data_IF_987450534194
#
_entry.id   IF_987450534194
#
_cell.length_a   1.000
_cell.length_b   1.000
_cell.length_c   1.000
_cell.angle_alpha   90.00
_cell.angle_beta   90.00
_cell.angle_gamma   90.00
#
_symmetry.space_group_name_H-M   'P 1'
#
loop_
_entity.id
_entity.type
_entity.pdbx_description
1 polymer ?
#
# COMPACT_ATOMS: atom_id res chain seq x y z
N UNK A 1 15.91 -22.96 -6.98
CA UNK A 1 14.45 -22.77 -6.79
C UNK A 1 13.98 -21.43 -6.26
N UNK A 2 12.48 -21.05 -6.48
CA UNK A 2 12.31 -19.90 -5.80
C UNK A 2 11.95 -20.31 -4.31
N UNK A 3 12.88 -19.60 -3.49
CA UNK A 3 12.12 -20.18 -1.92
C UNK A 3 11.71 -18.68 -0.83
N UNK A 4 10.83 -19.19 -0.59
CA UNK A 4 9.84 -17.91 0.39
C UNK A 4 10.56 -18.84 1.86
N UNK A 5 10.71 -17.86 2.88
CA UNK A 5 10.68 -17.27 3.91
C UNK A 5 9.61 -18.01 4.78
N UNK A 6 9.75 -18.73 6.24
CA UNK A 6 8.69 -19.15 7.09
C UNK A 6 7.96 -17.53 7.16
N UNK A 7 9.23 -17.22 7.82
CA UNK A 7 8.42 -15.31 8.23
C UNK A 7 8.10 -14.68 7.42
N UNK A 8 8.04 -14.59 5.96
CA UNK A 8 7.30 -13.89 5.29
C UNK A 8 6.12 -14.71 4.79
N UNK A 9 6.16 -16.03 4.70
CA UNK A 9 4.56 -16.83 4.72
C UNK A 9 4.16 -16.57 6.00
N UNK A 10 4.35 -16.47 7.33
CA UNK A 10 3.58 -16.17 8.05
C UNK A 10 2.84 -15.02 8.68
N UNK A 11 3.21 -13.54 7.99
CA UNK A 11 3.12 -12.09 7.74
C UNK A 11 2.84 -12.35 7.00
N UNK A 12 2.57 -12.95 5.53
CA UNK A 12 1.33 -12.94 4.49
C UNK A 12 -0.47 -13.33 4.67
N UNK A 13 0.01 -14.14 6.35
CA UNK A 13 -1.65 -14.65 5.88
C UNK A 13 -2.29 -13.48 6.69
N UNK A 14 -2.18 -12.34 6.96
CA UNK A 14 -3.10 -11.45 7.51
C UNK A 14 -3.71 -10.31 6.25
N UNK A 15 -2.61 -10.33 5.16
CA UNK A 15 -2.92 -9.88 4.28
C UNK A 15 -3.89 -11.22 3.01
N UNK A 16 -3.29 -12.56 3.08
CA UNK A 16 -4.42 -12.92 2.36
C UNK A 16 -5.78 -13.75 3.31
N UNK A 17 -5.77 -13.30 4.94
CA UNK A 17 -7.20 -13.46 5.00
C UNK A 17 -7.98 -12.30 4.45
N UNK A 18 -7.19 -11.58 4.94
CA UNK A 18 -8.13 -9.34 4.23
C UNK A 18 -8.32 -10.16 2.93
N UNK A 19 -8.04 -10.18 2.27
CA UNK A 19 -8.08 -11.28 0.86
C UNK A 19 -9.41 -12.08 0.84
N UNK A 20 -8.92 -12.92 1.01
CA UNK A 20 -10.00 -13.94 0.76
C UNK A 20 -11.82 -13.25 1.71
N UNK A 21 -11.30 -12.57 2.84
CA UNK A 21 -13.39 -11.88 3.29
C UNK A 21 -13.57 -11.16 2.11
N UNK A 22 -12.38 -10.04 1.18
CA UNK A 22 -12.93 -8.49 1.38
C UNK A 22 -12.99 -9.22 -0.32
N UNK A 23 -12.23 -10.23 -1.16
CA UNK A 23 -12.07 -10.47 -2.75
C UNK A 23 -12.50 -11.34 -3.14
N UNK A 24 -13.06 -12.65 -2.77
CA UNK A 24 -13.95 -13.64 -2.82
C UNK A 24 -15.51 -13.33 -3.38
N UNK A 25 -16.07 -12.96 -2.86
CA UNK A 25 -16.94 -12.25 -3.55
C UNK A 25 -16.92 -12.16 -4.75
N UNK A 26 -16.34 -11.19 -5.23
CA UNK A 26 -16.06 -10.82 -6.92
C UNK A 26 -15.51 -12.09 -7.61
N UNK A 27 -15.39 -13.16 -7.11
CA UNK A 27 -15.07 -14.31 -7.49
C UNK A 27 -16.48 -15.76 -7.43
N UNK A 28 -17.51 -15.16 -7.18
CA UNK A 28 -18.33 -16.13 -6.74
C UNK A 28 -17.92 -16.72 -5.33
N UNK A 29 -17.18 -16.65 -4.81
CA UNK A 29 -16.53 -17.31 -3.88
C UNK A 29 -17.43 -16.80 -2.34
N UNK A 30 -16.93 -18.15 -1.43
CA UNK A 30 -17.74 -17.80 0.50
C UNK A 30 -16.94 -18.17 0.76
N UNK A 31 -16.09 -17.76 1.78
CA UNK A 31 -15.20 -17.34 2.51
C UNK A 31 -15.58 -18.50 3.81
N UNK A 32 -16.67 -18.77 3.80
CA UNK A 32 -17.14 -19.63 4.81
C UNK A 32 -17.29 -21.07 4.52
N UNK A 33 -16.89 -21.75 3.54
CA UNK A 33 -16.62 -22.83 2.49
C UNK A 33 -15.38 -23.20 2.37
N UNK A 34 -14.81 -24.12 3.49
CA UNK A 34 -13.67 -24.39 3.66
C UNK A 34 -12.95 -24.91 1.74
N UNK A 35 -13.76 -25.70 1.22
CA UNK A 35 -13.44 -26.28 0.03
C UNK A 35 -13.07 -24.80 -0.99
N UNK A 36 -13.87 -24.01 -0.95
CA UNK A 36 -13.33 -22.59 -1.75
C UNK A 36 -12.37 -22.36 -1.49
N UNK A 37 -11.66 -22.14 -0.18
CA UNK A 37 -10.32 -21.37 0.91
C UNK A 37 -9.75 -22.44 0.15
N UNK A 38 -9.61 -23.38 0.59
CA UNK A 38 -8.57 -24.95 0.42
C UNK A 38 -8.08 -24.70 -0.53
N UNK A 39 -9.11 -24.83 -1.50
CA UNK A 39 -8.44 -25.62 -3.46
C UNK A 39 -7.67 -24.13 -3.70
N UNK A 40 -7.83 -23.18 -3.52
CA UNK A 40 -6.88 -21.97 -4.05
C UNK A 40 -5.73 -21.84 -3.18
N UNK A 41 -6.14 -21.83 -1.82
CA UNK A 41 -4.92 -21.69 -0.90
C UNK A 41 -3.71 -21.45 -1.45
N UNK A 42 -3.23 -23.08 -1.68
CA UNK A 42 -1.85 -23.41 -2.18
C UNK A 42 -0.91 -21.78 -2.95
N UNK A 43 -1.80 -21.72 -4.05
CA UNK A 43 -0.90 -20.76 -5.49
C UNK A 43 -0.65 -19.63 -4.19
N UNK A 44 -1.99 -19.03 -3.62
CA UNK A 44 -2.35 -17.11 -3.14
C UNK A 44 -1.60 -17.11 -2.23
N UNK A 45 -1.53 -18.24 -1.15
CA UNK A 45 -0.41 -18.52 -0.13
C UNK A 45 1.31 -18.00 -0.78
N UNK A 46 1.46 -18.96 -1.80
CA UNK A 46 2.64 -19.04 -2.60
C UNK A 46 2.79 -17.64 -2.69
N UNK A 47 2.44 -17.19 -3.74
CA UNK A 47 2.32 -15.69 -4.93
C UNK A 47 2.59 -15.01 -3.49
N UNK A 48 1.55 -14.24 -2.34
CA UNK A 48 1.63 -13.28 -1.58
C UNK A 48 2.76 -13.83 -0.66
N UNK A 49 2.99 -14.48 -0.24
CA UNK A 49 4.56 -14.94 0.59
C UNK A 49 6.06 -14.59 -0.25
N UNK A 50 5.62 -15.00 -1.66
CA UNK A 50 6.75 -14.08 -1.65
C UNK A 50 6.55 -12.88 -2.72
N UNK A 51 5.51 -12.15 -2.69
CA UNK A 51 5.56 -10.89 -3.03
C UNK A 51 6.27 -9.78 -1.48
N UNK A 52 5.10 -10.52 -0.54
CA UNK A 52 5.65 -10.27 0.84
C UNK A 52 7.31 -9.81 1.41
N UNK A 53 7.70 -11.30 0.49
CA UNK A 53 9.22 -11.48 1.20
C UNK A 53 9.95 -10.05 0.13
N UNK A 54 9.69 -10.16 -0.98
CA UNK A 54 10.46 -8.78 -1.64
C UNK A 54 10.07 -7.48 -1.40
N UNK A 55 8.64 -7.27 -0.74
CA UNK A 55 8.49 -6.14 0.41
C UNK A 55 9.42 -5.93 1.32
N UNK A 56 9.58 -7.13 2.01
CA UNK A 56 10.50 -6.85 3.30
C UNK A 56 11.66 -6.34 2.54
N UNK A 57 12.48 -6.78 1.60
CA UNK A 57 13.62 -6.92 1.38
C UNK A 57 13.73 -5.37 0.74
N UNK A 58 12.79 -4.77 0.33
CA UNK A 58 12.29 -3.47 -0.49
C UNK A 58 12.68 -2.80 1.15
N UNK A 59 11.73 -2.68 1.81
CA UNK A 59 11.85 -2.10 2.65
C UNK A 59 13.24 -1.94 3.68
N UNK A 60 14.22 -3.03 3.91
CA UNK A 60 15.35 -3.38 4.33
C UNK A 60 16.60 -2.14 3.57
N UNK A 61 16.60 -2.39 2.06
CA UNK A 61 17.13 -1.85 1.95
C UNK A 61 16.86 0.25 1.72
N UNK A 62 15.87 0.41 1.99
CA UNK A 62 15.27 1.84 2.34
C UNK A 62 15.82 1.96 3.42
N UNK A 63 15.79 1.04 4.69
CA UNK A 63 16.33 1.34 5.82
C UNK A 63 17.63 1.80 5.67
N UNK A 64 18.21 0.55 5.44
CA UNK A 64 20.02 0.99 5.09
C UNK A 64 20.51 1.69 4.46
N UNK A 65 19.77 2.27 3.15
CA UNK A 65 19.81 3.54 2.73
C UNK A 65 20.23 4.52 3.62
N UNK A 66 18.94 4.90 4.26
CA UNK A 66 18.65 5.89 5.32
C UNK A 66 19.81 5.82 6.93
N UNK A 67 20.20 4.59 6.93
CA UNK A 67 21.25 4.70 8.41
C UNK A 67 22.39 5.19 8.15
N UNK A 68 23.11 4.39 6.82
CA UNK A 68 24.13 5.37 6.05
C UNK A 68 24.46 6.59 5.51
N UNK A 69 22.78 7.55 5.64
CA UNK A 69 23.30 8.62 5.19
C UNK A 69 23.24 9.31 6.47
N UNK A 70 22.76 9.31 7.67
CA UNK A 70 22.84 9.41 8.74
C UNK A 70 24.12 9.23 10.04
N UNK A 71 25.23 8.41 9.40
CA UNK A 71 26.15 8.10 10.21
C UNK A 71 26.71 6.90 11.22
N UNK A 72 25.41 6.09 11.45
CA UNK A 72 25.52 5.14 12.53
C UNK A 72 26.35 4.02 11.75
N UNK A 73 27.36 3.75 12.54
CA UNK A 73 28.72 3.00 11.69
C UNK A 73 28.65 1.93 12.66
N UNK A 74 27.62 1.31 12.96
CA UNK A 74 28.13 -0.23 13.82
C UNK A 74 27.17 -1.05 12.68
N UNK A 75 28.51 -2.00 12.22
CA UNK A 75 27.63 -3.06 10.93
C UNK A 75 27.62 -2.87 9.53
N UNK A 76 28.48 -1.55 9.41
CA UNK A 76 28.47 -1.07 7.66
C UNK A 76 28.91 -2.02 6.79
N UNK A 77 29.79 -2.68 7.14
CA UNK A 77 30.62 -3.66 6.05
C UNK A 77 29.60 -4.97 5.65
N UNK A 78 28.53 -5.26 6.42
CA UNK A 78 27.52 -5.90 6.52
C UNK A 78 26.54 -5.54 5.79
N UNK A 79 25.80 -4.73 6.64
CA UNK A 79 24.74 -4.20 6.07
C UNK A 79 25.07 -3.57 4.35
N UNK A 80 25.98 -3.28 4.25
CA UNK A 80 26.84 -2.65 2.63
C UNK A 80 26.56 -4.43 1.98
N UNK A 81 27.26 -5.47 2.02
CA UNK A 81 27.20 -6.61 1.64
C UNK A 81 25.49 -7.06 1.23
N UNK A 82 24.56 -6.85 2.53
CA UNK A 82 23.07 -7.33 2.50
C UNK A 82 22.43 -6.61 1.12
N UNK A 83 22.89 -5.11 1.69
CA UNK A 83 21.90 -4.40 0.10
C UNK A 83 22.58 -4.31 -1.05
N UNK A 84 24.16 -4.80 -1.40
CA UNK A 84 24.46 -5.04 -2.91
C UNK A 84 23.70 -6.71 -3.47
N UNK A 85 22.97 -7.88 -1.89
CA UNK A 85 22.87 -8.78 -2.50
C UNK A 85 21.27 -8.13 -3.34
N UNK A 86 20.42 -7.22 -2.30
CA UNK A 86 19.17 -7.30 -2.51
C UNK A 86 19.30 -6.49 -3.57
N UNK A 87 19.92 -4.98 -3.82
CA UNK A 87 20.24 -4.58 -5.27
C UNK A 87 20.41 -5.74 -6.55
N UNK A 88 21.08 -6.45 -6.35
CA UNK A 88 21.29 -7.65 -7.25
C UNK A 88 20.37 -8.33 -7.95
N UNK A 89 19.15 -8.80 -7.07
CA UNK A 89 18.10 -9.22 -6.80
C UNK A 89 17.16 -8.61 -7.57
N UNK A 90 17.09 -7.40 -7.48
CA UNK A 90 16.12 -6.43 -7.69
C UNK A 90 16.45 -6.03 -9.80
N UNK A 91 17.80 -6.32 -9.49
CA UNK A 91 18.42 -5.70 -10.97
C UNK A 91 18.40 -6.78 -11.49
N UNK A 92 18.47 -8.12 -11.62
CA UNK A 92 18.15 -9.43 -12.35
C UNK A 92 17.16 -9.61 -11.96
N UNK A 93 16.16 -9.40 -12.06
CA UNK A 93 14.70 -9.77 -11.46
C UNK A 93 14.00 -10.39 -10.57
N UNK A 94 13.52 -9.90 -9.56
CA UNK A 94 13.43 -10.67 -8.39
C UNK A 94 12.41 -11.26 -8.56
N UNK A 95 11.10 -11.07 -9.61
CA UNK A 95 9.89 -11.73 -9.54
C UNK A 95 10.46 -12.92 -10.58
N UNK A 96 11.29 -13.04 -10.98
CA UNK A 96 11.48 -13.99 -12.57
C UNK A 96 11.39 -15.41 -11.74
N UNK A 97 11.82 -15.61 -10.43
CA UNK A 97 11.37 -17.34 -9.87
C UNK A 97 10.03 -17.26 -9.80
N UNK A 98 9.20 -16.43 -9.55
CA UNK A 98 7.66 -16.48 -9.40
C UNK A 98 6.89 -16.58 -10.86
N UNK A 99 7.80 -15.62 -12.04
CA UNK A 99 6.67 -15.43 -12.81
C UNK A 99 7.17 -17.22 -13.61
N UNK A 100 8.41 -18.09 -13.58
CA UNK A 100 8.51 -18.87 -14.00
C UNK A 100 7.87 -20.04 -13.57
N UNK A 101 7.15 -19.99 -11.71
CA UNK A 101 6.40 -21.33 -11.41
C UNK A 101 4.94 -20.92 -12.07
N UNK A 102 4.76 -19.71 -12.11
CA UNK A 102 3.46 -19.87 -12.71
C UNK A 102 2.99 -19.65 -13.94
N UNK A 103 4.35 -19.51 -14.94
CA UNK A 103 4.27 -19.87 -16.16
C UNK A 103 4.38 -21.56 -16.15
N UNK A 104 5.19 -22.60 -15.37
CA UNK A 104 4.72 -23.89 -15.65
C UNK A 104 3.81 -24.37 -14.77
N UNK A 105 2.70 -23.91 -14.60
CA UNK A 105 1.83 -23.93 -13.68
C UNK A 105 0.56 -23.75 -15.08
N UNK A 106 0.58 -23.28 -15.75
CA UNK A 106 -0.04 -22.61 -16.77
C UNK A 106 -0.94 -21.48 -16.38
N UNK A 107 -0.70 -20.50 -15.29
CA UNK A 107 -1.47 -19.67 -14.49
C UNK A 107 -0.93 -18.25 -15.00
N UNK A 108 0.07 -18.05 -15.76
CA UNK A 108 0.96 -16.80 -16.35
C UNK A 108 -0.03 -16.36 -17.32
N UNK A 109 -0.47 -15.32 -16.91
CA UNK A 109 -0.95 -14.05 -18.54
C UNK A 109 -0.69 -13.45 -18.83
N UNK A 110 -1.09 -12.33 -19.72
CA UNK A 110 0.21 -11.12 -19.67
C UNK A 110 -0.51 -10.30 -19.07
N UNK A 111 -1.83 -10.48 -18.62
CA UNK A 111 -2.04 -8.92 -17.74
C UNK A 111 -1.13 -9.51 -16.14
N UNK A 112 -1.49 -10.86 -15.81
CA UNK A 112 -0.63 -10.79 -14.74
C UNK A 112 0.76 -10.16 -14.77
N UNK A 113 1.14 -10.96 -15.71
CA UNK A 113 2.79 -9.99 -16.15
C UNK A 113 3.29 -8.43 -16.01
N UNK A 114 1.88 -8.04 -16.11
CA UNK A 114 1.88 -6.07 -16.79
C UNK A 114 1.63 -5.93 -15.10
N UNK A 115 0.96 -6.51 -14.24
CA UNK A 115 0.91 -6.16 -12.57
C UNK A 115 2.05 -6.53 -11.87
N UNK A 116 2.35 -7.75 -12.42
CA UNK A 116 3.83 -7.65 -11.82
C UNK A 116 4.67 -6.82 -11.89
N UNK A 117 4.77 -6.36 -13.03
CA UNK A 117 5.71 -5.31 -13.61
C UNK A 117 5.73 -3.76 -12.92
N UNK A 118 4.46 -3.77 -12.82
CA UNK A 118 4.27 -2.70 -11.77
C UNK A 118 4.29 -2.64 -10.50
N UNK A 119 4.45 -3.57 -9.50
CA UNK A 119 5.35 -4.00 -8.50
C UNK A 119 6.79 -3.53 -8.63
N UNK A 120 7.56 -4.13 -9.48
CA UNK A 120 8.72 -3.50 -10.02
C UNK A 120 8.90 -2.15 -10.04
N UNK A 121 8.32 -1.43 -10.56
CA UNK A 121 7.78 -0.13 -10.51
C UNK A 121 7.41 0.66 -9.29
N UNK A 122 6.46 0.28 -8.21
CA UNK A 122 5.92 0.53 -7.58
C UNK A 122 7.36 0.45 -6.37
N UNK A 123 7.89 -0.68 -6.32
CA UNK A 123 9.25 -0.68 -5.22
C UNK A 123 10.08 0.45 -5.22
N UNK A 124 10.56 0.39 -7.21
CA UNK A 124 11.67 1.35 -7.51
C UNK A 124 10.79 3.13 -7.22
N UNK A 125 9.68 3.54 -6.91
CA UNK A 125 9.44 4.53 -7.00
C UNK A 125 9.15 4.78 -5.26
N UNK A 126 8.95 3.76 -4.09
CA UNK A 126 9.28 3.64 -2.85
C UNK A 126 10.47 4.19 -2.53
N UNK A 127 11.51 3.45 -3.14
CA UNK A 127 12.85 3.94 -2.77
C UNK A 127 13.69 5.44 -3.27
N UNK A 128 13.05 5.81 -4.61
CA UNK A 128 13.02 7.10 -4.93
C UNK A 128 12.27 8.46 -3.96
N UNK A 129 10.88 7.90 -3.62
CA UNK A 129 10.53 8.57 -2.51
C UNK A 129 10.94 8.84 -1.46
N UNK A 130 11.72 7.11 -0.48
CA UNK A 130 11.74 7.05 0.56
C UNK A 130 13.59 8.07 1.12
N UNK A 131 14.24 7.92 -0.56
CA UNK A 131 14.96 8.41 -0.44
C UNK A 131 14.93 9.95 -0.58
N UNK A 132 14.36 10.78 -1.23
CA UNK A 132 14.13 12.02 -1.68
C UNK A 132 13.64 12.69 -0.07
N UNK A 133 12.85 11.89 0.38
CA UNK A 133 12.54 12.52 1.74
C UNK A 133 13.57 12.66 2.77
N UNK A 134 14.36 11.56 2.86
CA UNK A 134 15.86 11.64 3.48
C UNK A 134 17.01 12.58 3.42
N UNK A 135 16.79 12.93 2.31
CA UNK A 135 17.91 13.74 1.53
C UNK A 135 17.41 15.15 1.79
N UNK A 136 15.89 15.62 1.73
CA UNK A 136 15.34 17.05 1.82
C UNK A 136 15.43 17.33 0.10
N UNK A 137 15.24 16.62 -0.43
CA UNK A 137 15.07 16.68 -2.34
C UNK A 137 13.62 16.90 -2.43
N UNK A 138 13.22 18.03 -3.35
CA UNK A 138 12.02 17.90 -3.84
C UNK A 138 11.23 16.86 -4.17
N UNK A 139 10.68 16.28 -3.59
CA UNK A 139 9.50 15.18 -4.16
C UNK A 139 8.53 15.51 -5.11
N UNK A 140 8.09 15.20 -6.49
CA UNK A 140 7.45 15.02 -7.19
C UNK A 140 6.08 14.35 -6.84
N UNK A 141 4.89 15.12 -7.12
CA UNK A 141 3.60 14.93 -6.86
C UNK A 141 3.02 13.69 -7.46
N UNK A 142 3.65 13.68 -8.91
CA UNK A 142 3.53 12.82 -9.65
C UNK A 142 4.48 11.59 -9.67
N UNK A 143 5.31 11.14 -9.19
CA UNK A 143 5.55 10.44 -8.50
C UNK A 143 4.83 9.29 -7.17
N UNK A 144 4.37 10.21 -6.72
CA UNK A 144 3.53 9.78 -5.44
C UNK A 144 2.07 9.87 -5.83
N UNK A 145 1.34 9.83 -6.99
CA UNK A 145 0.30 9.65 -6.87
C UNK A 145 0.58 8.45 -8.06
N UNK A 146 1.53 7.98 -8.51
CA UNK A 146 1.87 6.79 -9.44
C UNK A 146 1.94 5.33 -8.45
N UNK A 147 3.04 6.23 -7.18
CA UNK A 147 3.26 4.82 -6.43
C UNK A 147 1.63 4.78 -6.15
N UNK A 148 1.17 5.87 -5.25
CA UNK A 148 -0.40 5.06 -4.89
C UNK A 148 -1.41 3.80 -6.03
N UNK A 149 -1.47 4.70 -7.13
CA UNK A 149 -1.91 3.73 -8.09
C UNK A 149 -1.21 2.27 -7.89
N UNK A 150 -0.27 2.15 -8.00
CA UNK A 150 0.60 0.76 -8.22
C UNK A 150 0.58 0.02 -6.77
N UNK A 151 0.47 0.45 -5.28
CA UNK A 151 0.67 0.19 -4.09
C UNK A 151 -0.22 -1.43 -4.22
N UNK A 152 -0.69 -1.47 -4.40
CA UNK A 152 -2.07 -2.77 -4.24
C UNK A 152 -2.03 -3.60 -5.12
N UNK A 153 -0.71 -3.37 -6.21
CA UNK A 153 -0.49 -4.76 -7.08
C UNK A 153 -0.46 -6.25 -6.71
N UNK A 154 0.05 -6.43 -5.48
CA UNK A 154 -0.23 -7.74 -4.79
C UNK A 154 -1.97 -8.17 -5.11
N UNK A 155 -2.82 -7.27 -4.34
CA UNK A 155 -3.88 -8.05 -4.41
C UNK A 155 -4.55 -7.98 -6.02
N UNK A 156 -4.29 -6.89 -7.08
CA UNK A 156 -4.68 -7.33 -8.38
C UNK A 156 -3.81 -8.64 -9.02
N UNK A 157 -2.85 -8.84 -8.80
CA UNK A 157 -2.38 -10.38 -9.54
C UNK A 157 -3.52 -11.49 -8.05
N UNK A 158 -3.36 -11.42 -6.90
CA UNK A 158 -4.03 -12.43 -6.65
C UNK A 158 -5.47 -12.71 -7.35
N UNK A 159 -5.87 -11.49 -7.63
CA UNK A 159 -7.63 -11.41 -8.27
C UNK A 159 -7.29 -12.25 -9.55
N UNK A 160 -6.17 -11.55 -10.54
CA UNK A 160 -5.61 -12.38 -11.63
C UNK A 160 -5.79 -13.43 -11.96
N UNK A 161 -5.14 -14.20 -10.64
CA UNK A 161 -5.05 -15.69 -10.57
C UNK A 161 -5.82 -16.71 -9.85
N UNK A 162 -7.09 -15.57 -9.08
CA UNK A 162 -8.25 -16.48 -8.86
C UNK A 162 -9.39 -16.46 -9.96
N UNK A 163 -8.98 -15.93 -11.40
CA UNK A 163 -9.89 -15.93 -12.33
C UNK A 163 -9.12 -16.97 -12.95
N UNK A 164 -8.16 -17.05 -13.06
CA UNK A 164 -7.52 -18.19 -13.75
C UNK A 164 -7.44 -19.66 -13.40
N UNK A 165 -7.29 -19.52 -12.05
CA UNK A 165 -7.30 -21.16 -11.03
C UNK A 165 -9.17 -20.94 -11.07
N UNK A 166 -9.64 -20.37 -11.41
CA UNK A 166 -11.38 -20.72 -11.46
C UNK A 166 -11.34 -20.76 -12.94
N UNK A 167 -10.55 -20.51 -14.26
CA UNK A 167 -11.21 -21.29 -15.18
C UNK A 167 -12.31 -19.89 -16.03
N UNK A 168 -12.14 -18.62 -15.45
CA UNK A 168 -13.32 -17.80 -15.53
C UNK A 168 -12.25 -16.45 -16.34
N UNK A 169 -13.36 -15.87 -16.84
CA UNK A 169 -12.88 -14.59 -18.08
C UNK A 169 -12.63 -13.45 -16.38
N UNK A 170 -11.43 -12.86 -16.86
CA UNK A 170 -11.83 -11.75 -16.02
C UNK A 170 -13.01 -10.56 -15.92
N UNK A 171 -13.03 -10.10 -15.21
CA UNK A 171 -14.31 -9.11 -15.05
C UNK A 171 -13.48 -7.79 -14.85
N UNK A 172 -13.35 -6.98 -16.16
CA UNK A 172 -12.51 -5.88 -15.77
C UNK A 172 -13.29 -4.82 -15.09
N UNK A 173 -14.46 -4.58 -14.62
CA UNK A 173 -15.48 -3.93 -14.22
C UNK A 173 -15.36 -4.29 -12.69
N UNK A 174 -14.81 -5.61 -12.31
CA UNK A 174 -14.92 -5.89 -10.94
C UNK A 174 -13.29 -5.34 -10.72
N UNK A 175 -11.82 -5.61 -12.00
CA UNK A 175 -10.96 -5.20 -11.78
C UNK A 175 -10.65 -3.72 -11.60
N UNK A 176 -11.74 -3.07 -12.02
CA UNK A 176 -11.73 -1.55 -12.10
C UNK A 176 -11.98 -0.75 -10.86
N UNK A 177 -13.39 -1.43 -10.42
CA UNK A 177 -13.83 -1.15 -9.25
C UNK A 177 -12.84 -1.07 -8.11
N UNK A 178 -12.22 -2.38 -7.76
CA UNK A 178 -11.16 -2.40 -6.91
C UNK A 178 -10.11 -1.80 -6.47
N UNK A 179 -9.66 -1.68 -8.11
CA UNK A 179 -8.24 -0.69 -7.98
C UNK A 179 -8.57 0.81 -7.30
N UNK A 180 -9.61 1.22 -8.04
CA UNK A 180 -9.98 2.37 -7.26
C UNK A 180 -10.80 2.28 -5.90
N UNK A 181 -11.47 1.74 -5.21
CA UNK A 181 -11.24 1.89 -3.89
C UNK A 181 -10.51 1.50 -3.04
N UNK A 182 -9.28 0.45 -3.51
CA UNK A 182 -7.85 0.64 -2.76
C UNK A 182 -7.27 2.00 -2.81
N UNK A 183 -8.06 2.89 -4.10
CA UNK A 183 -7.04 4.01 -4.09
C UNK A 183 -7.45 5.10 -3.28
N UNK A 184 -8.86 4.86 -3.09
CA UNK A 184 -9.80 5.76 -2.08
C UNK A 184 -10.05 5.38 -0.27
N UNK A 185 -8.68 4.11 -0.22
CA UNK A 185 -8.80 3.86 1.08
C UNK A 185 -7.45 3.72 1.79
N UNK A 186 -7.50 4.36 2.83
CA UNK A 186 -5.57 4.93 3.54
C UNK A 186 -4.91 3.75 4.19
N UNK A 187 -4.03 3.47 3.93
CA UNK A 187 -3.29 2.17 4.91
C UNK A 187 -2.34 2.89 5.94
N UNK A 188 -2.55 2.15 7.10
CA UNK A 188 -1.26 2.53 8.03
C UNK A 188 0.30 3.01 8.17
N UNK A 189 0.56 3.56 9.53
CA UNK A 189 1.71 3.84 9.49
C UNK A 189 2.66 4.11 10.79
N UNK A 190 3.12 2.92 10.77
CA UNK A 190 4.28 2.35 11.89
C UNK A 190 5.62 2.49 11.83
N UNK A 191 6.24 2.43 10.55
CA UNK A 191 8.23 1.87 10.16
C UNK A 191 8.13 2.94 9.11
N UNK A 192 9.05 2.85 8.61
CA UNK A 192 9.93 4.14 7.65
C UNK A 192 9.53 3.46 6.16
N UNK A 193 8.30 3.03 5.79
CA UNK A 193 7.78 2.93 4.82
C UNK A 193 6.76 3.94 3.56
N UNK A 194 6.54 4.22 2.94
CA UNK A 194 5.90 4.95 1.90
C UNK A 194 4.65 4.88 2.88
N UNK A 195 4.70 6.50 3.40
CA UNK A 195 2.74 6.58 3.51
C UNK A 195 2.53 7.85 2.64
N UNK A 196 1.33 8.06 2.40
CA UNK A 196 0.66 8.73 1.54
C UNK A 196 0.68 10.16 2.45
N UNK A 197 0.23 10.31 3.53
CA UNK A 197 0.32 11.59 4.69
C UNK A 197 1.36 12.30 4.84
N UNK A 198 2.41 11.07 4.75
CA UNK A 198 4.05 11.38 5.11
C UNK A 198 4.42 12.09 3.49
N UNK A 199 4.26 11.57 2.76
CA UNK A 199 4.56 12.31 1.37
C UNK A 199 4.08 13.07 0.93
N UNK A 200 2.59 13.67 1.78
CA UNK A 200 1.75 15.07 1.35
C UNK A 200 2.63 15.93 2.46
N UNK A 201 3.24 15.59 3.54
CA UNK A 201 3.72 16.33 4.35
C UNK A 201 5.34 16.72 3.67
N UNK A 202 5.84 15.88 3.12
CA UNK A 202 6.74 16.43 2.34
C UNK A 202 6.59 17.28 1.71
N UNK A 203 5.35 16.79 0.35
CA UNK A 203 5.03 18.18 -0.24
C UNK A 203 4.94 19.01 0.13
N UNK A 204 3.55 19.34 0.84
CA UNK A 204 3.30 20.45 1.47
C UNK A 204 3.29 21.27 2.84
N UNK A 205 4.10 20.28 3.56
CA UNK A 205 4.15 20.96 4.94
C UNK A 205 3.57 20.24 5.87
N UNK A 206 3.65 20.43 7.30
CA UNK A 206 2.96 19.97 8.09
C UNK A 206 1.51 20.37 8.57
N UNK A 207 1.67 22.31 8.10
CA UNK A 207 0.62 22.55 8.58
C UNK A 207 -0.52 22.82 7.21
N UNK A 208 -0.18 22.60 6.22
CA UNK A 208 -1.07 22.57 4.55
C UNK A 208 -1.82 20.94 4.50
N UNK A 209 -0.83 19.97 4.63
CA UNK A 209 -1.44 18.42 4.34
C UNK A 209 -2.13 17.77 4.94
N UNK A 210 -2.72 17.94 6.48
CA UNK A 210 -3.59 17.62 7.31
C UNK A 210 -5.17 17.90 6.36
N UNK A 211 -4.86 19.68 5.94
CA UNK A 211 -6.19 20.28 5.30
C UNK A 211 -6.37 20.14 3.95
N UNK A 212 -5.11 19.22 2.99
CA UNK A 212 -5.70 18.98 1.51
C UNK A 212 -6.14 17.75 1.41
N UNK A 213 -5.94 16.60 2.44
CA UNK A 213 -6.49 15.50 3.49
C UNK A 213 -7.59 15.80 3.72
N UNK A 214 -8.14 16.64 4.78
CA UNK A 214 -9.52 16.66 4.91
C UNK A 214 -10.56 17.52 4.16
N UNK A 215 -9.93 18.84 2.89
CA UNK A 215 -10.96 18.89 2.28
C UNK A 215 -11.49 17.77 0.92
N UNK A 216 -10.45 16.91 1.01
CA UNK A 216 -11.10 15.58 0.19
C UNK A 216 -11.87 15.18 1.14
N UNK A 217 -12.13 14.61 2.32
CA UNK A 217 -13.21 14.37 3.14
C UNK A 217 -14.99 15.34 3.29
N UNK A 218 -14.29 16.33 3.18
CA UNK A 218 -15.82 17.74 2.64
C UNK A 218 -16.54 17.71 1.52
N UNK A 219 -15.98 17.44 0.49
CA UNK A 219 -16.19 17.14 -0.69
C UNK A 219 -17.69 15.68 -0.67
N UNK A 220 -17.20 14.36 0.38
CA UNK A 220 -18.23 13.67 0.72
C UNK A 220 -19.36 13.67 1.48
N UNK A 221 -19.47 14.74 2.15
CA UNK A 221 -20.40 15.33 2.82
C UNK A 221 -21.26 16.79 2.50
N UNK A 222 -22.37 16.60 1.68
CA UNK A 222 -23.18 17.19 1.41
C UNK A 222 -24.49 17.33 2.50
N UNK A 223 -24.24 18.23 3.05
CA UNK A 223 -25.33 19.35 4.13
C UNK A 223 -25.37 18.80 5.81
N UNK A 224 -25.32 19.67 6.16
CA UNK A 224 -26.20 21.05 6.79
C UNK A 224 -25.17 21.93 7.48
N UNK A 225 -25.75 23.60 6.65
CA UNK A 225 -25.81 24.86 7.43
C UNK A 225 -24.32 24.79 8.72
N UNK A 226 -23.91 25.92 8.29
CA UNK A 226 -24.07 27.45 7.74
C UNK A 226 -22.83 28.31 7.18
N UNK A 227 -22.87 29.08 6.45
CA UNK A 227 -21.65 29.96 5.72
C UNK A 227 -20.29 29.66 5.01
N UNK A 228 -20.72 29.69 3.05
CA UNK A 228 -19.23 29.70 2.68
C UNK A 228 -18.19 30.54 3.11
N UNK A 229 -17.40 30.14 3.55
CA UNK A 229 -16.08 30.84 3.38
C UNK A 229 -15.04 30.28 2.47
N UNK A 230 -15.48 30.90 1.15
CA UNK A 230 -14.79 30.46 -0.13
C UNK A 230 -13.95 31.87 0.44
N UNK A 231 -12.61 31.72 -0.22
CA UNK A 231 -11.46 31.75 -0.02
C UNK A 231 -10.67 33.42 -0.11
N UNK A 232 -10.68 33.89 1.00
CA UNK A 232 -9.74 35.42 1.16
C UNK A 232 -8.61 35.38 2.34
N UNK A 233 -8.44 34.77 2.49
CA UNK A 233 -6.98 33.94 3.83
C UNK A 233 -6.31 33.29 2.93
N UNK A 234 -6.36 32.79 1.79
CA UNK A 234 -5.20 31.76 1.24
C UNK A 234 -4.44 32.79 0.09
N UNK A 235 -4.13 33.83 0.80
CA UNK A 235 -2.89 34.86 0.13
C UNK A 235 -1.36 34.30 0.42
N UNK A 236 -0.62 34.23 -0.19
CA UNK A 236 0.74 33.81 0.56
C UNK A 236 1.12 32.53 0.62
N UNK A 237 1.26 31.61 0.16
CA UNK A 237 2.05 30.52 -0.21
C UNK A 237 2.02 29.92 -1.45
N UNK A 238 2.77 29.63 -2.15
CA UNK A 238 3.32 29.62 -3.75
C UNK A 238 2.60 27.73 -3.74
N UNK A 239 1.85 26.71 -3.35
CA UNK A 239 1.11 25.40 -3.39
C UNK A 239 0.24 25.54 -4.01
N UNK A 240 -0.59 26.64 -4.66
CA UNK A 240 -2.01 26.75 -5.39
C UNK A 240 -2.06 25.55 -6.59
N UNK A 241 -1.18 25.29 -7.19
CA UNK A 241 -0.92 24.45 -8.48
C UNK A 241 -1.12 23.00 -8.09
N UNK A 242 -0.55 22.68 -7.29
CA UNK A 242 -0.46 20.94 -6.27
C UNK A 242 -1.44 20.96 -5.85
N UNK A 243 -2.09 21.54 -5.20
CA UNK A 243 -3.35 21.52 -4.22
C UNK A 243 -4.29 21.59 -5.01
N UNK A 244 -4.51 22.33 -6.13
CA UNK A 244 -5.96 21.93 -7.15
C UNK A 244 -5.78 20.76 -7.73
N UNK A 245 -4.08 20.24 -8.00
CA UNK A 245 -4.07 19.09 -8.83
C UNK A 245 -4.36 17.67 -8.09
N UNK A 246 -4.19 17.77 -6.68
CA UNK A 246 -5.02 16.65 -5.80
C UNK A 246 -5.71 16.28 -5.86
N UNK A 247 -6.63 17.89 -5.58
CA UNK A 247 -8.62 17.93 -5.47
C UNK A 247 -8.95 17.20 -6.74
N UNK A 248 -8.50 17.69 -7.92
CA UNK A 248 -8.92 17.03 -8.92
C UNK A 248 -8.81 15.20 -9.41
N UNK A 249 -7.39 14.99 -8.89
CA UNK A 249 -7.09 13.61 -8.51
C UNK A 249 -8.22 12.76 -7.56
N UNK A 250 -8.55 13.39 -6.69
CA UNK A 250 -9.48 12.59 -5.95
C UNK A 250 -10.88 12.82 -6.35
N UNK A 251 -11.49 13.74 -7.15
CA UNK A 251 -12.71 14.02 -7.42
C UNK A 251 -13.18 13.22 -8.53
N UNK A 252 -11.74 12.86 -9.61
CA UNK A 252 -11.91 11.66 -10.89
C UNK A 252 -12.06 10.77 -10.31
N UNK A 253 -11.45 10.02 -9.22
CA UNK A 253 -11.42 8.78 -9.06
C UNK A 253 -12.65 8.48 -8.16
N UNK A 254 -12.80 9.59 -7.33
CA UNK A 254 -14.49 9.31 -6.34
C UNK A 254 -15.88 9.66 -7.70
N UNK A 255 -15.87 9.73 -8.67
CA UNK A 255 -16.76 10.34 -10.29
C UNK A 255 -16.63 8.73 -10.68
N UNK A 256 -15.12 8.56 -10.67
CA UNK A 256 -15.25 6.77 -11.29
C UNK A 256 -15.66 5.97 -10.41
N UNK A 257 -15.63 5.96 -8.60
CA UNK A 257 -15.81 5.03 -8.18
C UNK A 257 -17.65 4.92 -8.15
N UNK A 258 -18.49 6.33 -7.94
CA UNK A 258 -19.68 6.86 -8.23
C UNK A 258 -20.37 5.73 -9.14
N UNK A 259 -19.75 6.20 -10.38
CA UNK A 259 -20.19 5.67 -11.53
C UNK A 259 -19.96 3.95 -11.81
N UNK A 260 -19.21 3.44 -11.41
CA UNK A 260 -18.64 2.25 -11.27
C UNK A 260 -19.75 1.32 -10.06
N UNK A 261 -19.70 2.14 -8.58
CA UNK A 261 -20.60 1.41 -7.70
C UNK A 261 -22.15 1.30 -8.37
N UNK A 262 -22.71 2.45 -9.10
CA UNK A 262 -24.18 2.32 -9.78
C UNK A 262 -24.04 1.45 -10.68
N UNK A 263 -22.91 1.11 -11.42
CA UNK A 263 -22.76 -0.08 -12.41
C UNK A 263 -22.68 -1.55 -12.02
N UNK A 264 -22.02 -1.83 -10.73
CA UNK A 264 -21.91 -3.38 -10.18
C UNK A 264 -23.46 -3.59 -9.64
N UNK A 265 -23.07 -4.92 -9.54
CA UNK A 265 -24.05 -5.59 -9.39
C UNK A 265 -24.48 -5.06 -7.81
N UNK A 266 -25.82 -4.76 -7.61
CA UNK A 266 -26.40 -3.95 -6.35
C UNK A 266 -25.87 -5.21 -5.02
N UNK A 267 -26.54 -6.24 -5.33
CA UNK A 267 -25.98 -7.15 -4.29
C UNK A 267 -24.37 -7.69 -3.78
N UNK A 268 -24.00 -7.30 -4.54
CA UNK A 268 -21.79 -7.71 -4.29
C UNK A 268 -21.79 -6.27 -3.68
N UNK A 269 -22.26 -5.04 -4.36
CA UNK A 269 -21.64 -3.44 -4.53
C UNK A 269 -22.33 -3.78 -2.54
N UNK A 270 -23.51 -4.00 -2.21
CA UNK A 270 -24.01 -4.12 -0.76
C UNK A 270 -22.59 -5.05 0.58
N UNK A 271 -22.73 -5.76 -0.19
CA UNK A 271 -21.67 -6.89 0.52
C UNK A 271 -20.22 -6.47 0.57
N UNK A 272 -19.81 -6.09 -0.33
CA UNK A 272 -18.69 -5.14 -0.31
C UNK A 272 -18.33 -4.10 0.72
N UNK A 273 -19.33 -2.97 0.45
CA UNK A 273 -20.09 -1.45 1.34
C UNK A 273 -19.39 -2.50 3.21
N UNK A 274 -20.39 -3.68 3.61
CA UNK A 274 -20.84 -4.32 4.39
C UNK A 274 -18.95 -4.34 4.76
N UNK A 275 -18.21 -5.09 4.72
CA UNK A 275 -17.36 -5.69 4.51
C UNK A 275 -15.85 -4.58 4.82
N UNK A 276 -16.25 -3.69 4.17
CA UNK A 276 -15.28 -2.40 4.68
C UNK A 276 -15.84 -1.53 5.92
N UNK A 277 -17.16 -1.86 5.85
CA UNK A 277 -17.60 -1.55 7.51
C UNK A 277 -16.83 -2.08 8.90
N UNK A 278 -17.11 -3.56 8.71
CA UNK A 278 -16.40 -4.78 9.24
C UNK A 278 -14.59 -4.76 9.11
N UNK A 279 -14.07 -4.18 8.61
CA UNK A 279 -12.72 -4.09 8.43
C UNK A 279 -11.94 -3.11 9.21
N UNK A 280 -12.95 -2.18 8.63
CA UNK A 280 -12.87 -0.89 9.83
C UNK A 280 -13.09 -1.17 11.13
N UNK A 281 -14.10 -1.84 11.51
CA UNK A 281 -14.38 -2.38 13.29
C UNK A 281 -13.52 -2.89 14.13
N UNK A 282 -12.38 -3.92 12.97
CA UNK A 282 -11.38 -5.00 13.35
C UNK A 282 -10.58 -3.86 13.33
N UNK A 283 -10.10 -3.06 12.38
CA UNK A 283 -9.15 -2.05 12.98
C UNK A 283 -9.14 -1.22 14.25
N UNK A 284 -10.10 -0.71 13.99
CA UNK A 284 -11.15 0.19 15.24
C UNK A 284 -11.29 -0.27 16.90
N UNK A 285 -11.13 -1.83 16.92
CA UNK A 285 -11.88 -2.18 18.17
C UNK A 285 -10.51 -2.35 18.69
N UNK A 286 -10.01 -2.41 20.16
CA UNK A 286 -9.23 -2.74 20.94
C UNK A 286 -9.18 -4.03 21.39
N UNK A 287 -9.31 -5.09 20.95
CA UNK A 287 -9.45 -6.41 20.57
C UNK A 287 -7.90 -6.69 19.88
N UNK A 288 -7.32 -6.89 20.74
CA UNK A 288 -5.71 -6.84 20.07
C UNK A 288 -5.68 -7.68 19.50
N UNK A 289 -5.53 -7.91 18.05
CA UNK A 289 -4.59 -8.75 17.10
C UNK A 289 -3.02 -8.06 17.83
N UNK A 290 -2.17 -9.58 18.04
CA UNK A 290 -1.09 -9.28 18.37
C UNK A 290 -0.45 -8.37 17.79
N UNK A 291 -0.95 -7.86 16.64
CA UNK A 291 0.21 -6.48 15.41
C UNK A 291 -0.43 -5.31 15.48
N UNK A 292 -0.83 -4.78 16.14
CA UNK A 292 -1.28 -3.31 16.30
C UNK A 292 -3.06 -3.22 16.35
N UNK A 293 -3.78 -2.20 17.22
CA UNK A 293 -4.65 -1.19 16.45
C UNK A 293 -4.54 -0.45 15.88
N UNK A 294 -5.46 -0.23 15.07
CA UNK A 294 -4.93 0.93 13.74
C UNK A 294 -5.82 2.40 14.60
N UNK A 295 -5.26 3.56 14.04
CA UNK A 295 -5.17 4.47 14.86
C UNK A 295 -4.10 5.65 13.83
N UNK A 296 -5.37 6.69 13.34
CA UNK A 296 -4.49 7.70 12.84
C UNK A 296 -3.19 8.12 13.18
N UNK A 297 -2.12 8.34 12.51
CA UNK A 297 -0.52 8.37 12.92
C UNK A 297 -0.78 9.95 13.28
N UNK A 298 -0.18 10.46 14.25
CA UNK A 298 0.55 11.78 14.32
C UNK A 298 1.16 12.07 13.29
N UNK A 299 0.57 13.51 12.62
CA UNK A 299 1.53 14.24 11.83
C UNK A 299 2.70 14.57 12.23
N UNK A 300 3.63 14.12 11.85
CA UNK A 300 5.33 14.24 11.55
C UNK A 300 5.49 15.68 11.26
N UNK A 301 5.45 16.47 12.27
CA UNK A 301 5.85 18.08 11.91
C UNK A 301 7.29 18.34 11.86
N UNK A 302 7.70 17.72 12.48
CA UNK A 302 9.29 17.12 12.11
C UNK A 302 10.43 15.95 12.38
N UNK A 303 10.69 16.12 10.39
CA UNK A 303 10.94 14.11 10.75
C UNK A 303 12.48 13.94 10.97
N UNK A 304 13.39 14.83 11.30
CA UNK A 304 14.63 14.61 12.05
C UNK A 304 14.51 14.64 13.79
N UNK A 305 13.13 15.11 13.95
CA UNK A 305 12.89 14.73 15.46
C UNK A 305 12.18 13.54 15.68
N UNK A 306 11.67 13.32 14.90
CA UNK A 306 10.79 11.79 14.97
C UNK A 306 12.20 10.77 14.77
N UNK A 307 12.68 11.01 13.71
CA UNK A 307 13.86 10.00 13.57
C UNK A 307 14.81 9.87 14.50
N UNK A 308 15.21 10.68 15.43
CA UNK A 308 16.21 10.89 16.06
C UNK A 308 15.73 10.10 17.49
N UNK A 309 13.70 10.37 17.74
CA UNK A 309 13.41 9.57 19.13
C UNK A 309 13.67 8.29 18.76
N UNK A 310 13.11 7.77 17.40
CA UNK A 310 12.97 6.34 17.32
C UNK A 310 14.44 5.38 17.30
N UNK A 311 15.40 6.08 17.14
CA UNK A 311 16.93 5.90 17.71
C UNK A 311 17.66 5.73 18.67
N UNK A 312 16.92 6.49 19.31
CA UNK A 312 17.02 6.41 20.80
C UNK A 312 16.27 5.55 21.74
N UNK A 313 14.49 5.35 20.95
CA UNK A 313 14.02 4.16 21.78
C UNK A 313 14.91 2.51 21.53
N UNK A 314 14.91 2.25 20.33
CA UNK A 314 15.69 1.22 19.71
C UNK A 314 17.39 1.15 20.73
N UNK A 315 17.62 2.14 21.40
CA UNK A 315 18.76 1.57 22.06
C UNK A 315 18.66 1.09 23.45
N UNK A 316 17.36 1.01 23.94
CA UNK A 316 16.85 0.80 24.96
C UNK A 316 16.58 -0.58 25.68
N UNK A 317 16.54 -1.01 24.54
CA UNK A 317 16.09 -2.66 24.72
C UNK A 317 16.99 -3.37 24.25
N UNK A 318 17.86 -3.25 24.35
CA UNK A 318 19.26 -4.31 24.17
C UNK A 318 20.27 -3.90 25.48
N UNK A 319 19.50 -3.67 26.74
CA UNK A 319 20.37 -4.33 28.41
C UNK A 319 19.83 -5.92 28.49
N UNK A 320 20.47 -6.36 28.32
CA UNK A 320 20.73 -8.54 28.84
C UNK A 320 20.70 -8.06 30.23
N UNK A 321 19.66 -9.21 31.01
CA UNK A 321 19.17 -9.62 31.97
C UNK A 321 18.92 -11.29 31.58
#
# INVERSE_FOLDING_TARGET
MPMVGLDAMQRANSTLEDFCRSYFMFHGMDVNKPESVFRHLPVLSFTESYIYQLDSFNEELVNISGKISVGNTSNTEKNEKLADHIVKAFQTGALRPLIFVLERHGLMTDRIRVELSFGEEYWALERKLCHALVSRKKISIEDVMRAIHLKSFDYRVLSLLLYQLKETQVNEMHMDFLSISEFLVEDDVIDNNFNILRMFVGVYGASVAPMMLEYSSDILGKKTTTNPLLPQQLNEVNSSSSSLFLAKYITEAEEKYENLSKTLDPDLFINYMRRCEEATKEGGSGAGHSLGTWSIPPVIANEDFYRSERLTSNSVDSSPD
#
